data_IF_546501513171
#
_entry.id   IF_546501513171
#
_cell.length_a   1.000
_cell.length_b   1.000
_cell.length_c   1.000
_cell.angle_alpha   90.00
_cell.angle_beta   90.00
_cell.angle_gamma   90.00
#
_symmetry.space_group_name_H-M   'P 1'
#
loop_
_entity.id
_entity.type
_entity.pdbx_description
1 polymer ?
#
# COMPACT_ATOMS: atom_id res chain seq x y z
N UNK A 1 -9.77 6.35 16.25
CA UNK A 1 -9.65 6.03 14.76
C UNK A 1 -7.96 5.89 14.52
N UNK A 2 -7.79 5.24 13.10
CA UNK A 2 -6.50 5.16 13.15
C UNK A 2 -6.17 6.43 12.11
N UNK A 3 -5.05 6.67 11.03
CA UNK A 3 -4.21 7.67 10.43
C UNK A 3 -3.00 7.24 10.03
N UNK A 4 -2.76 7.04 8.53
CA UNK A 4 -2.09 6.44 7.91
C UNK A 4 -0.97 8.03 7.61
N UNK A 5 0.26 7.71 7.85
CA UNK A 5 0.95 8.84 7.63
C UNK A 5 2.32 7.99 6.88
N UNK A 6 3.22 9.12 6.35
CA UNK A 6 4.18 9.41 5.46
C UNK A 6 5.26 8.21 6.61
N UNK A 7 5.40 8.31 7.50
CA UNK A 7 6.15 7.48 8.68
C UNK A 7 6.41 5.85 8.71
N UNK A 8 4.94 5.65 8.97
CA UNK A 8 4.17 4.08 8.84
C UNK A 8 4.28 3.72 7.17
N UNK A 9 4.55 3.77 6.01
CA UNK A 9 5.04 3.59 4.72
C UNK A 9 6.82 3.75 4.89
N UNK A 10 7.48 4.66 5.84
CA UNK A 10 8.75 4.39 5.96
C UNK A 10 9.38 2.91 6.24
N UNK A 11 8.66 2.99 7.92
CA UNK A 11 8.99 1.63 9.12
C UNK A 11 8.79 0.67 7.89
N UNK A 12 7.97 0.12 7.41
CA UNK A 12 7.44 -1.06 6.53
C UNK A 12 8.41 -1.60 5.64
N UNK A 13 9.28 -0.47 5.21
CA UNK A 13 10.36 -0.24 3.58
C UNK A 13 11.59 -0.28 4.33
N UNK A 14 11.94 0.24 5.67
CA UNK A 14 13.06 0.02 6.09
C UNK A 14 13.94 1.53 5.26
N UNK A 15 13.04 2.62 4.25
CA UNK A 15 13.38 3.71 3.63
C UNK A 15 13.70 5.07 4.10
N UNK A 16 14.05 5.98 3.98
CA UNK A 16 14.49 7.41 4.30
C UNK A 16 13.54 8.18 3.21
N UNK A 17 13.75 9.48 3.59
CA UNK A 17 13.35 10.61 2.49
C UNK A 17 14.25 11.18 1.57
N UNK A 18 15.54 11.02 1.67
CA UNK A 18 16.63 10.18 0.75
C UNK A 18 15.89 9.63 -0.09
N UNK A 19 15.27 8.41 0.18
CA UNK A 19 14.85 7.44 -0.86
C UNK A 19 13.24 7.78 -1.83
N UNK A 20 12.58 8.14 -1.24
CA UNK A 20 11.26 8.68 -1.55
C UNK A 20 10.99 9.79 -0.52
N UNK A 21 10.98 10.99 -1.29
CA UNK A 21 10.13 12.58 -0.71
C UNK A 21 8.84 12.23 -0.29
N UNK A 22 8.30 12.84 0.91
CA UNK A 22 7.07 12.84 1.81
C UNK A 22 6.02 13.30 0.19
N UNK A 23 6.23 14.63 -0.09
CA UNK A 23 5.13 14.84 -0.96
C UNK A 23 5.00 13.42 -1.92
N UNK A 24 6.18 12.61 -2.47
CA UNK A 24 5.42 11.61 -3.22
C UNK A 24 4.80 10.60 -2.23
N UNK A 25 5.11 10.05 -1.05
CA UNK A 25 5.13 9.05 -0.29
C UNK A 25 3.39 9.86 -0.09
N UNK A 26 2.90 10.91 0.28
CA UNK A 26 1.98 11.49 0.47
C UNK A 26 0.63 11.39 -0.58
N UNK A 27 1.55 11.75 -1.63
CA UNK A 27 0.45 11.04 -3.30
C UNK A 27 0.12 9.32 -2.91
N UNK A 28 1.17 8.79 -2.79
CA UNK A 28 0.86 7.12 -2.93
C UNK A 28 0.09 6.72 -2.02
N UNK A 29 -0.09 7.45 -0.86
CA UNK A 29 -0.60 6.94 0.24
C UNK A 29 -2.23 7.44 -0.58
N UNK A 30 -2.51 8.84 -0.32
CA UNK A 30 -4.00 9.03 -1.03
C UNK A 30 -4.39 8.32 -2.30
N UNK A 31 -3.55 7.83 -3.27
CA UNK A 31 -3.77 7.21 -4.41
C UNK A 31 -4.29 5.14 -4.18
N UNK A 32 -3.26 5.11 -2.78
CA UNK A 32 -3.87 3.02 -1.97
C UNK A 32 -5.13 3.98 -1.52
N UNK A 33 -5.62 4.73 -0.59
CA UNK A 33 -7.01 5.22 0.02
C UNK A 33 -7.92 4.75 -1.69
N UNK A 34 -7.68 5.67 -2.33
CA UNK A 34 -9.11 5.84 -3.58
C UNK A 34 -8.98 4.46 -4.34
N UNK A 35 -7.31 3.70 -4.14
CA UNK A 35 -7.78 2.44 -4.42
C UNK A 35 -8.70 1.38 -3.72
N UNK A 36 -8.48 1.56 -3.21
CA UNK A 36 -9.33 0.61 -1.56
C UNK A 36 -10.86 1.08 -1.84
N UNK A 37 -11.30 2.34 -2.16
CA UNK A 37 -12.39 2.79 -2.23
C UNK A 37 -12.95 2.30 -3.44
N UNK A 38 -12.25 2.18 -4.10
CA UNK A 38 -12.98 1.80 -5.78
C UNK A 38 -13.24 0.48 -5.81
N UNK A 39 -12.32 -0.49 -4.96
CA UNK A 39 -12.76 -2.22 -4.65
C UNK A 39 -13.21 -2.34 -3.69
N UNK A 40 -13.20 -1.62 -2.38
CA UNK A 40 -14.91 -1.68 -1.41
C UNK A 40 -15.75 -1.56 -1.97
N UNK A 41 -15.91 -0.21 -2.95
CA UNK A 41 -17.07 0.57 -3.18
C UNK A 41 -17.67 1.20 -1.90
N UNK A 42 -16.32 2.03 -1.32
CA UNK A 42 -17.06 2.71 0.29
C UNK A 42 -15.95 3.70 0.50
N UNK A 43 -16.42 4.88 1.23
CA UNK A 43 -15.25 6.17 1.30
C UNK A 43 -14.33 5.55 2.14
N UNK A 44 -13.41 5.97 2.14
CA UNK A 44 -12.25 5.13 2.90
C UNK A 44 -10.87 6.59 2.99
N UNK A 45 -11.20 7.40 4.50
CA UNK A 45 -10.20 8.40 4.56
C UNK A 45 -9.30 7.54 5.37
N UNK A 46 -8.08 7.62 4.91
CA UNK A 46 -6.75 7.64 5.64
C UNK A 46 -6.19 8.64 6.65
N UNK A 47 -7.00 9.58 7.29
CA UNK A 47 -6.80 10.30 7.99
C UNK A 47 -7.83 10.02 9.14
N UNK A 48 -8.92 9.10 9.18
CA UNK A 48 -9.74 8.80 9.44
C UNK A 48 -10.52 7.03 9.19
N UNK A 49 -9.71 5.73 9.60
CA UNK A 49 -9.81 4.99 8.70
C UNK A 49 -9.51 4.14 10.11
N UNK A 50 -10.27 2.90 10.41
CA UNK A 50 -10.07 1.67 10.89
C UNK A 50 -8.78 1.09 10.88
N UNK A 51 -8.06 -0.05 11.83
CA UNK A 51 -6.63 0.02 11.83
C UNK A 51 -6.67 -1.09 10.45
N UNK A 52 -7.15 -2.11 10.19
CA UNK A 52 -7.66 -2.79 9.10
C UNK A 52 -7.28 -1.59 7.81
N UNK A 53 -7.94 -0.97 7.36
CA UNK A 53 -8.34 0.21 6.57
C UNK A 53 -6.29 0.64 6.34
N UNK A 54 -6.32 1.06 7.88
CA UNK A 54 -4.84 1.59 7.93
C UNK A 54 -4.34 0.52 7.34
N UNK A 55 -3.86 -0.43 7.95
CA UNK A 55 -2.60 -1.63 7.09
C UNK A 55 -2.90 -1.56 5.91
N UNK A 56 -4.05 -1.70 4.98
CA UNK A 56 -4.07 -1.96 3.68
C UNK A 56 -3.64 -0.87 3.17
N UNK A 57 -3.81 0.54 3.32
CA UNK A 57 -3.24 1.43 2.63
C UNK A 57 -1.79 1.56 2.70
N UNK A 58 -1.13 1.28 4.28
CA UNK A 58 0.09 1.29 4.33
C UNK A 58 0.79 0.12 3.96
N UNK A 59 -0.12 -0.54 3.27
CA UNK A 59 0.72 -2.26 2.64
C UNK A 59 0.78 -1.84 0.59
N UNK A 60 -0.31 -1.09 0.57
CA UNK A 60 -0.42 -0.88 -1.24
C UNK A 60 0.47 0.31 -1.04
N UNK A 61 0.57 1.27 -0.23
CA UNK A 61 1.25 2.62 -0.51
C UNK A 61 2.92 2.20 -0.67
N UNK A 62 3.20 0.91 0.12
CA UNK A 62 4.77 0.23 0.65
C UNK A 62 4.88 -0.17 -0.67
N UNK A 63 3.87 -0.55 -1.47
CA UNK A 63 4.25 -1.78 -2.85
C UNK A 63 4.12 -0.34 -4.16
N UNK A 64 3.41 0.50 -3.63
CA UNK A 64 3.79 1.64 -4.94
C UNK A 64 4.70 2.33 -4.93
N UNK A 65 5.86 2.44 -3.52
CA UNK A 65 7.17 2.63 -3.31
C UNK A 65 8.15 2.02 -3.93
N UNK A 66 7.60 0.65 -3.21
CA UNK A 66 8.98 -0.44 -3.56
C UNK A 66 9.09 -0.50 -5.57
N UNK A 67 7.58 -0.15 -5.87
CA UNK A 67 7.25 -0.15 -7.82
C UNK A 67 8.41 1.41 -7.99
N UNK A 68 7.69 2.06 -7.53
CA UNK A 68 8.74 3.54 -7.64
C UNK A 68 10.24 2.83 -7.55
N UNK A 69 11.09 2.82 -6.56
CA UNK A 69 12.66 2.60 -6.63
C UNK A 69 12.93 1.62 -7.20
N UNK A 70 12.32 0.74 -8.11
CA UNK A 70 12.36 -0.22 -8.56
C UNK A 70 12.53 -0.18 -10.15
N UNK A 71 11.92 1.35 -10.45
CA UNK A 71 11.33 1.55 -11.66
C UNK A 71 10.42 0.83 -12.24
N UNK A 72 9.89 -0.09 -11.55
CA UNK A 72 8.74 -0.75 -12.06
C UNK A 72 7.30 0.32 -12.14
N UNK A 73 6.23 -0.74 -12.44
CA UNK A 73 4.81 0.28 -13.07
C UNK A 73 3.95 -0.87 -12.07
N UNK A 74 2.83 0.61 -11.65
CA UNK A 74 2.14 -0.03 -10.45
C UNK A 74 0.98 0.87 -11.07
N UNK A 75 -0.05 -0.01 -11.21
CA UNK A 75 -2.02 0.50 -12.02
C UNK A 75 -2.99 -0.15 -10.84
N UNK A 76 -3.43 0.40 -9.79
CA UNK A 76 -4.54 -0.71 -9.09
C UNK A 76 -3.79 -1.15 -7.94
N UNK A 77 -4.63 -2.60 -8.71
CA UNK A 77 -3.36 -3.80 -7.49
C UNK A 77 -2.66 -4.51 -8.31
N UNK A 78 -2.42 -4.41 -9.98
CA UNK A 78 -1.53 -4.58 -10.81
C UNK A 78 0.07 -4.03 -10.52
N UNK A 79 0.60 -4.89 -10.43
CA UNK A 79 2.02 -4.58 -9.79
C UNK A 79 2.86 -5.30 -10.47
N UNK A 80 4.20 -4.35 -11.26
CA UNK A 80 5.03 -4.81 -12.32
C UNK A 80 6.27 -4.22 -11.65
N UNK A 81 7.36 -5.36 -11.50
CA UNK A 81 8.69 -4.63 -11.15
C UNK A 81 9.46 -4.73 -11.83
N UNK A 82 10.69 -3.51 -11.88
CA UNK A 82 11.72 -3.26 -13.01
C UNK A 82 12.79 -3.81 -12.30
N UNK A 83 13.53 -4.84 -13.15
CA UNK A 83 15.13 -5.17 -12.94
C UNK A 83 15.77 -4.11 -12.17
N UNK A 84 15.74 -4.04 -11.02
CA UNK A 84 16.59 -3.11 -10.27
C UNK A 84 17.02 -4.09 -8.61
N UNK A 85 18.15 -4.47 -8.62
CA UNK A 85 18.80 -4.58 -7.92
C UNK A 85 19.00 -3.07 -6.96
N UNK A 86 17.76 -2.21 -5.87
CA UNK A 86 17.58 -1.25 -5.50
C UNK A 86 18.53 -1.10 -3.77
N UNK A 87 19.62 -0.85 -3.54
CA UNK A 87 20.22 -0.29 -2.29
C UNK A 87 19.32 0.09 -0.85
N UNK A 88 18.09 0.54 -1.14
CA UNK A 88 16.83 1.26 -0.16
C UNK A 88 16.13 0.01 -0.34
N UNK A 89 15.90 -0.76 -1.26
CA UNK A 89 14.89 -1.65 -0.56
C UNK A 89 15.95 -3.32 0.27
N UNK A 90 17.00 -2.97 0.31
CA UNK A 90 17.90 -3.90 1.29
C UNK A 90 17.15 -4.57 2.20
N UNK A 91 16.74 -3.96 3.15
CA UNK A 91 15.92 -3.90 4.37
C UNK A 91 14.67 -4.24 4.18
N UNK A 92 13.63 -4.49 3.14
CA UNK A 92 12.33 -4.04 2.47
C UNK A 92 11.93 -5.63 2.51
N UNK A 93 10.73 -5.67 3.07
CA UNK A 93 10.44 -7.18 2.70
C UNK A 93 9.78 -7.22 1.64
N UNK A 94 9.81 -8.49 1.07
CA UNK A 94 9.64 -8.75 -0.58
C UNK A 94 8.61 -8.56 -1.02
N UNK A 95 8.19 -8.09 -2.55
CA UNK A 95 7.19 -7.42 -2.91
C UNK A 95 5.67 -8.75 -2.87
N UNK A 96 6.27 -9.92 -3.08
CA UNK A 96 5.58 -11.03 -2.94
C UNK A 96 4.79 -11.04 -1.54
N UNK A 97 5.84 -11.02 -0.54
CA UNK A 97 4.88 -10.92 0.83
C UNK A 97 3.88 -9.59 1.08
N UNK A 98 4.43 -8.36 0.90
CA UNK A 98 3.35 -7.39 1.16
C UNK A 98 2.23 -7.56 -0.03
N UNK A 99 2.09 -8.14 -1.59
CA UNK A 99 0.93 -8.77 -2.17
C UNK A 99 0.39 -9.74 -1.33
N UNK A 100 0.86 -10.33 -0.88
CA UNK A 100 0.06 -11.76 -0.29
C UNK A 100 -0.92 -10.93 1.23
N UNK A 101 -0.06 -10.02 1.78
CA UNK A 101 -0.32 -9.32 3.18
C UNK A 101 -1.70 -8.63 2.52
N UNK A 102 -1.57 -7.63 1.80
CA UNK A 102 -2.51 -7.10 0.65
C UNK A 102 -3.69 -7.49 0.32
N UNK A 103 -3.63 -9.11 -0.32
CA UNK A 103 -4.90 -9.74 -0.28
C UNK A 103 -5.26 -10.15 0.39
N UNK A 104 -4.93 -10.89 1.56
CA UNK A 104 -5.22 -11.39 3.04
C UNK A 104 -6.38 -10.19 3.77
N UNK A 105 -5.52 -9.03 3.97
CA UNK A 105 -6.22 -8.22 4.47
C UNK A 105 -7.67 -7.35 3.25
N UNK A 106 -7.64 -7.62 2.11
CA UNK A 106 -8.87 -6.78 1.04
C UNK A 106 -9.54 -8.47 1.39
N UNK A 107 -9.24 -9.61 1.26
CA UNK A 107 -10.17 -10.53 2.01
C UNK A 107 -10.95 -10.86 2.95
N UNK A 108 -10.36 -9.71 4.04
CA UNK A 108 -10.67 -9.83 5.32
C UNK A 108 -11.78 -8.48 5.27
N UNK A 109 -11.71 -7.39 4.11
CA UNK A 109 -11.91 -6.11 4.50
C UNK A 109 -13.72 -6.36 3.69
N UNK A 110 -13.68 -7.01 2.06
CA UNK A 110 -14.25 -7.15 0.87
C UNK A 110 -15.17 -8.49 2.03
N UNK A 111 -16.34 -8.47 2.86
CA UNK A 111 -16.95 -9.10 3.63
C UNK A 111 -17.04 -10.08 2.27
N UNK A 112 -17.22 -11.60 3.01
CA UNK A 112 -17.80 -12.89 2.20
C UNK A 112 -19.03 -12.38 1.64
N UNK A 113 -19.29 -11.50 0.32
CA UNK A 113 -20.33 -11.51 -0.88
C UNK A 113 -21.44 -13.33 -0.28
N UNK A 114 -21.99 -13.54 0.60
CA UNK A 114 -22.56 -14.47 0.94
C UNK A 114 -23.83 -14.09 0.37
N UNK A 115 -23.97 -15.02 -0.60
CA UNK A 115 -24.84 -14.57 -2.10
C UNK A 115 -26.62 -14.92 -0.93
N UNK A 116 -27.51 -14.24 -0.44
CA UNK A 116 -28.60 -14.74 0.02
C UNK A 116 -29.29 -14.96 -0.98
N UNK A 117 -29.83 -16.39 -0.69
CA UNK A 117 -30.42 -17.24 -1.98
C UNK A 117 -32.09 -16.68 -1.89
#
# INVERSE_FOLDING_TARGET
MASVTVEDVRDVLGITAADIPDTKLDKMIKRAAVTLELELRKEIDYQNCTDAEKEAITVLAAIYAVCYLTGGSAAGLSFNIGDKNVSALSNAPPLNVLQGELERILANLKEPYVGVA
#
